data_IF_258535817601
#
_entry.id   IF_258535817601
#
_cell.length_a   1.000
_cell.length_b   1.000
_cell.length_c   1.000
_cell.angle_alpha   90.00
_cell.angle_beta   90.00
_cell.angle_gamma   90.00
#
_symmetry.space_group_name_H-M   'P 1'
#
loop_
_entity.id
_entity.type
_entity.pdbx_description
1 polymer ?
#
# COMPACT_ATOMS: atom_id res chain seq x y z
N UNK A 1 -1.20 35.33 36.99
CA UNK A 1 -1.19 34.23 37.71
C UNK A 1 -1.53 32.84 36.45
N UNK A 2 -0.60 32.08 36.11
CA UNK A 2 -1.23 31.13 35.44
C UNK A 2 -0.67 29.93 36.71
N UNK A 3 -1.94 29.23 36.86
CA UNK A 3 -1.60 28.17 38.02
C UNK A 3 -1.26 26.53 36.84
N UNK A 4 -0.09 26.18 37.19
CA UNK A 4 0.50 25.40 37.39
C UNK A 4 -0.33 23.78 36.95
N UNK A 5 -0.33 23.17 35.81
CA UNK A 5 0.63 21.89 35.95
C UNK A 5 -0.29 20.62 36.06
N UNK A 6 -0.96 20.35 34.77
CA UNK A 6 -0.56 18.70 34.57
C UNK A 6 0.43 18.26 33.72
N UNK A 7 1.35 17.21 34.34
CA UNK A 7 2.22 16.76 34.10
C UNK A 7 1.90 15.43 33.43
N UNK A 8 1.91 15.17 31.64
CA UNK A 8 1.40 14.31 31.15
C UNK A 8 2.67 13.15 31.57
N UNK A 9 3.16 12.41 32.45
CA UNK A 9 4.43 11.43 32.70
C UNK A 9 4.52 10.56 31.59
N UNK A 10 5.06 11.02 30.43
CA UNK A 10 5.56 10.05 30.10
C UNK A 10 6.41 9.83 29.94
N UNK A 11 6.74 8.71 30.32
CA UNK A 11 7.93 7.55 30.75
C UNK A 11 8.97 7.40 29.82
N UNK A 12 9.39 8.78 29.49
CA UNK A 12 10.59 9.38 29.31
C UNK A 12 11.49 7.77 29.21
N UNK A 13 11.91 7.25 27.93
CA UNK A 13 13.24 6.52 27.91
C UNK A 13 14.21 7.89 27.52
N UNK A 14 14.59 8.02 28.73
CA UNK A 14 16.33 8.88 28.99
C UNK A 14 17.34 7.88 28.13
N UNK A 15 17.60 7.63 26.98
CA UNK A 15 18.55 7.46 26.04
C UNK A 15 20.01 8.20 26.87
N UNK A 16 20.45 7.52 28.19
CA UNK A 16 21.78 7.69 28.30
C UNK A 16 22.45 7.73 27.58
N UNK A 17 23.53 7.80 26.77
CA UNK A 17 24.76 8.25 26.32
C UNK A 17 26.11 7.80 27.36
N UNK A 18 26.22 6.53 27.11
CA UNK A 18 27.52 5.82 27.97
C UNK A 18 29.21 6.00 27.03
N UNK A 19 29.86 6.54 27.99
CA UNK A 19 31.52 6.74 26.77
C UNK A 19 31.60 4.62 27.07
N UNK A 20 32.54 4.22 26.34
CA UNK A 20 33.56 2.85 27.05
C UNK A 20 34.79 3.43 27.99
N UNK A 21 35.13 2.45 28.23
CA UNK A 21 36.46 2.97 29.77
C UNK A 21 37.49 3.34 29.09
N UNK A 22 37.88 2.91 27.96
CA UNK A 22 38.68 3.58 26.93
C UNK A 22 38.74 4.79 26.59
N UNK A 23 37.22 5.46 26.64
CA UNK A 23 37.01 6.87 26.04
C UNK A 23 36.77 7.00 24.52
N UNK A 24 37.05 5.52 23.73
CA UNK A 24 36.94 5.81 22.45
C UNK A 24 35.59 6.00 21.54
N UNK A 25 34.54 5.12 22.04
CA UNK A 25 33.21 4.70 21.88
C UNK A 25 31.97 5.37 22.48
N UNK A 26 31.37 5.74 21.89
CA UNK A 26 30.20 6.28 22.64
C UNK A 26 28.54 4.82 21.91
N UNK A 27 28.21 4.37 23.22
CA UNK A 27 27.26 3.70 23.40
C UNK A 27 26.05 4.28 24.09
N UNK A 28 24.75 3.91 23.37
CA UNK A 28 23.27 4.29 23.62
C UNK A 28 23.48 3.26 24.35
N UNK A 29 22.84 3.33 25.98
CA UNK A 29 22.36 2.56 26.94
C UNK A 29 20.69 2.31 26.81
N UNK A 30 20.62 1.46 25.90
CA UNK A 30 19.69 0.88 25.57
C UNK A 30 19.30 -0.49 25.35
N UNK A 31 17.66 -0.91 25.41
CA UNK A 31 17.88 -2.88 24.76
C UNK A 31 18.48 -2.93 23.63
N UNK A 32 18.58 -2.07 22.75
CA UNK A 32 18.99 -2.31 21.12
C UNK A 32 20.25 -1.76 20.73
N UNK A 33 21.43 -2.03 21.94
CA UNK A 33 22.46 -2.54 21.91
C UNK A 33 23.11 -3.30 20.93
N UNK A 34 22.86 -4.03 20.84
CA UNK A 34 22.80 -5.37 20.48
C UNK A 34 23.41 -5.44 18.76
N UNK A 35 24.61 -6.31 18.40
CA UNK A 35 24.47 -6.36 16.94
C UNK A 35 23.45 -7.02 15.99
N UNK A 36 22.78 -7.71 16.23
CA UNK A 36 21.28 -8.25 15.98
C UNK A 36 20.43 -7.43 16.70
N UNK A 37 19.57 -6.26 16.15
CA UNK A 37 19.15 -5.93 16.50
C UNK A 37 16.88 -6.41 16.27
N UNK A 38 17.25 -7.71 15.77
CA UNK A 38 16.08 -8.69 15.14
C UNK A 38 16.50 -10.03 15.70
N UNK A 39 16.19 -10.08 17.12
CA UNK A 39 16.33 -11.30 17.57
C UNK A 39 14.79 -11.44 18.32
N UNK A 40 14.28 -13.19 18.33
CA UNK A 40 12.50 -13.06 18.82
C UNK A 40 12.51 -12.78 20.49
N UNK A 41 13.82 -12.90 21.07
CA UNK A 41 13.99 -12.38 22.35
C UNK A 41 14.00 -10.89 22.71
N UNK A 42 14.52 -10.07 21.88
CA UNK A 42 14.06 -8.40 21.78
C UNK A 42 12.93 -8.05 21.63
N UNK A 43 12.35 -8.90 20.85
CA UNK A 43 10.89 -8.43 20.02
C UNK A 43 9.77 -8.59 21.22
N UNK A 44 10.26 -9.70 21.61
CA UNK A 44 9.48 -10.51 22.82
C UNK A 44 9.70 -9.15 23.96
N UNK A 45 10.47 -8.72 23.97
CA UNK A 45 10.92 -7.65 25.02
C UNK A 45 10.72 -5.65 24.99
N UNK A 46 9.88 -5.86 23.76
CA UNK A 46 9.53 -4.70 23.54
C UNK A 46 8.85 -4.01 23.74
N UNK A 47 8.13 -3.63 24.40
CA UNK A 47 7.32 -2.51 24.97
C UNK A 47 6.70 -1.08 23.75
N UNK A 48 6.51 -1.73 22.55
CA UNK A 48 6.74 -0.16 21.88
C UNK A 48 5.16 0.45 22.32
N UNK A 49 4.75 1.85 21.71
CA UNK A 49 4.11 2.78 22.03
C UNK A 49 3.19 2.30 21.21
N UNK A 50 1.90 2.40 20.69
CA UNK A 50 0.87 2.64 19.86
C UNK A 50 1.28 3.15 18.48
N UNK A 51 0.87 2.63 17.47
CA UNK A 51 1.30 3.39 15.90
C UNK A 51 0.84 5.01 15.98
N UNK A 52 1.38 5.77 15.63
CA UNK A 52 0.29 6.78 15.55
C UNK A 52 0.20 6.80 13.85
N UNK A 53 -1.26 7.59 13.57
CA UNK A 53 -1.62 7.69 12.05
C UNK A 53 -1.44 9.00 11.90
N UNK A 54 -0.39 9.32 10.84
CA UNK A 54 0.10 10.41 10.33
C UNK A 54 -1.20 11.13 9.03
N UNK A 55 -2.15 10.39 8.81
CA UNK A 55 -3.06 10.81 8.03
C UNK A 55 -4.27 10.12 7.90
N UNK A 56 -5.26 9.93 8.83
CA UNK A 56 -6.62 9.20 9.60
C UNK A 56 -7.78 9.25 8.54
N UNK A 57 -7.68 10.41 7.64
CA UNK A 57 -8.71 10.78 7.35
C UNK A 57 -8.58 10.34 5.49
N UNK A 58 -7.25 10.00 5.20
CA UNK A 58 -6.73 9.75 3.65
C UNK A 58 -7.42 8.23 3.31
N UNK A 59 -7.92 7.89 1.88
CA UNK A 59 -8.03 6.85 1.64
C UNK A 59 -7.43 6.76 0.58
N UNK A 60 -6.70 5.28 0.53
CA UNK A 60 -5.53 4.85 -0.43
C UNK A 60 -6.61 4.52 -1.52
N UNK A 61 -6.41 4.60 -2.87
CA UNK A 61 -7.11 3.93 -3.74
C UNK A 61 -5.72 3.52 -4.95
N UNK A 62 -6.05 2.29 -4.91
CA UNK A 62 -5.70 1.43 -6.33
C UNK A 62 -6.00 1.45 -7.43
N UNK A 63 -5.80 1.92 -8.52
CA UNK A 63 -6.02 1.94 -9.64
C UNK A 63 -5.65 0.49 -10.35
N UNK A 64 -5.65 -0.14 -10.96
CA UNK A 64 -5.20 -1.58 -11.19
C UNK A 64 -4.71 -1.26 -12.89
N UNK A 65 -3.36 -1.94 -12.73
CA UNK A 65 -2.81 -1.87 -14.03
C UNK A 65 -3.45 -2.75 -15.04
N UNK A 66 -3.60 -3.90 -14.92
CA UNK A 66 -4.25 -4.74 -16.39
C UNK A 66 -5.26 -4.73 -16.26
N UNK A 67 -5.93 -4.60 -15.03
CA UNK A 67 -7.84 -4.80 -15.10
C UNK A 67 -8.11 -3.81 -15.24
N UNK A 68 -7.64 -2.03 -15.06
CA UNK A 68 -8.27 -1.00 -15.22
C UNK A 68 -7.21 -0.30 -16.46
N UNK A 69 -6.21 0.38 -16.18
CA UNK A 69 -5.64 0.90 -16.97
C UNK A 69 -5.41 0.77 -18.12
N UNK A 70 -5.02 -0.96 -18.64
CA UNK A 70 -4.85 -1.52 -20.10
C UNK A 70 -6.15 -1.03 -21.11
N UNK A 71 -7.59 -0.83 -20.02
CA UNK A 71 -8.41 -1.47 -20.35
C UNK A 71 -9.18 0.16 -21.12
N UNK A 72 -8.15 1.18 -20.78
CA UNK A 72 -8.00 2.51 -21.52
C UNK A 72 -9.39 2.80 -21.61
N UNK A 73 -9.64 3.89 -22.73
CA UNK A 73 -11.32 4.26 -22.98
C UNK A 73 -12.31 3.42 -22.34
N UNK A 74 -12.78 2.43 -22.41
CA UNK A 74 -13.59 1.75 -21.68
C UNK A 74 -13.62 1.75 -20.24
N UNK A 75 -12.76 1.76 -19.43
CA UNK A 75 -13.04 1.72 -17.99
C UNK A 75 -12.34 3.55 -17.47
N UNK A 76 -11.75 3.86 -18.05
CA UNK A 76 -10.63 4.75 -16.96
C UNK A 76 -11.95 6.25 -17.13
N UNK A 77 -12.44 6.48 -18.02
CA UNK A 77 -13.18 7.50 -17.86
C UNK A 77 -14.75 7.75 -16.88
N UNK A 78 -14.82 6.50 -16.93
CA UNK A 78 -15.80 6.50 -15.95
C UNK A 78 -15.32 6.29 -14.43
N UNK A 79 -14.37 5.30 -14.19
CA UNK A 79 -13.46 5.55 -12.86
C UNK A 79 -12.78 7.21 -12.38
N UNK A 80 -12.43 7.78 -13.27
CA UNK A 80 -11.48 8.69 -12.94
C UNK A 80 -12.87 10.18 -12.88
N UNK A 81 -14.15 10.03 -13.45
CA UNK A 81 -15.40 10.49 -13.01
C UNK A 81 -16.12 10.80 -11.65
N UNK A 82 -15.62 8.94 -11.27
CA UNK A 82 -16.45 8.75 -10.22
C UNK A 82 -15.45 9.38 -9.10
N UNK A 83 -14.24 9.54 -9.37
CA UNK A 83 -13.43 9.73 -8.53
C UNK A 83 -13.56 11.32 -7.75
N UNK A 84 -13.38 11.90 -9.34
CA UNK A 84 -13.80 13.23 -9.31
C UNK A 84 -14.95 13.81 -8.72
N UNK A 85 -16.26 12.90 -8.50
CA UNK A 85 -17.42 13.37 -8.35
C UNK A 85 -17.19 13.20 -6.45
N UNK A 86 -16.35 12.50 -6.44
CA UNK A 86 -15.90 12.11 -4.53
C UNK A 86 -15.46 13.06 -3.72
N UNK A 87 -14.26 13.65 -4.69
CA UNK A 87 -13.06 14.85 -4.27
C UNK A 87 -13.53 15.95 -3.10
N UNK A 88 -14.50 16.43 -2.80
CA UNK A 88 -15.48 16.85 -2.04
C UNK A 88 -15.40 16.58 -0.63
N UNK A 89 -15.55 15.24 -0.51
CA UNK A 89 -16.21 14.42 0.47
C UNK A 89 -14.82 13.95 1.29
N UNK A 90 -14.13 13.75 0.50
CA UNK A 90 -13.04 12.20 0.41
C UNK A 90 -11.85 12.75 0.31
N UNK A 91 -10.60 12.91 1.14
CA UNK A 91 -9.64 13.23 0.71
C UNK A 91 -8.72 11.75 0.61
N UNK A 92 -8.21 11.83 -0.90
CA UNK A 92 -7.58 10.42 -2.02
C UNK A 92 -6.47 10.70 -2.56
N UNK A 93 -5.94 9.33 -1.72
CA UNK A 93 -4.57 9.39 -2.55
C UNK A 93 -4.56 8.02 -3.45
N UNK A 94 -4.32 8.12 -4.80
CA UNK A 94 -4.01 7.06 -5.78
C UNK A 94 -3.22 6.52 -6.13
N UNK A 95 -2.79 5.40 -6.22
CA UNK A 95 -2.15 4.28 -6.51
C UNK A 95 -1.51 3.79 -7.71
N UNK A 96 -1.01 3.40 -8.14
CA UNK A 96 -1.23 2.67 -10.13
C UNK A 96 -0.41 1.13 -10.19
N UNK A 97 -0.86 0.32 -10.34
CA UNK A 97 -0.47 -0.59 -11.07
C UNK A 97 0.41 -0.25 -12.81
N UNK A 98 1.22 -1.59 -12.81
CA UNK A 98 2.31 -1.55 -14.38
C UNK A 98 1.06 -2.32 -15.32
N UNK A 99 0.29 -3.34 -15.24
CA UNK A 99 -0.67 -3.87 -16.00
C UNK A 99 0.41 -4.74 -17.13
N UNK A 100 -0.05 -5.15 -18.26
CA UNK A 100 0.79 -6.12 -19.00
C UNK A 100 2.30 -6.07 -19.54
N UNK A 101 2.17 -4.13 -19.73
CA UNK A 101 3.89 -3.79 -20.00
C UNK A 101 4.91 -4.27 -19.10
N UNK A 102 4.57 -4.89 -17.40
CA UNK A 102 4.79 -4.75 -16.45
C UNK A 102 5.60 -6.22 -16.72
N UNK A 103 4.91 -6.97 -17.14
CA UNK A 103 5.09 -8.46 -17.24
C UNK A 103 5.66 -8.66 -18.36
N UNK A 104 5.34 -7.76 -19.60
CA UNK A 104 6.17 -7.82 -20.29
C UNK A 104 7.84 -7.98 -20.50
N UNK A 105 8.26 -6.48 -19.85
CA UNK A 105 9.66 -6.28 -19.57
C UNK A 105 10.19 -7.26 -18.39
N UNK A 106 9.40 -7.98 -17.62
CA UNK A 106 9.48 -8.52 -16.68
C UNK A 106 9.92 -9.76 -17.35
N UNK A 107 9.31 -10.11 -18.18
CA UNK A 107 10.01 -11.31 -18.94
C UNK A 107 11.23 -11.19 -19.87
N UNK A 108 11.46 -9.93 -20.57
CA UNK A 108 12.61 -9.70 -21.02
C UNK A 108 14.04 -9.81 -20.02
N UNK A 109 13.72 -8.84 -18.70
CA UNK A 109 14.56 -8.60 -17.64
C UNK A 109 15.21 -10.53 -17.04
N UNK A 110 13.77 -11.69 -17.12
CA UNK A 110 14.26 -12.20 -16.49
C UNK A 110 14.97 -12.89 -17.67
N UNK A 111 14.91 -13.22 -19.02
CA UNK A 111 15.23 -13.71 -19.83
C UNK A 111 16.95 -13.56 -20.49
N UNK A 112 17.02 -12.15 -20.10
CA UNK A 112 18.66 -11.65 -20.13
C UNK A 112 19.32 -11.75 -18.62
N UNK A 113 18.42 -12.55 -17.61
CA UNK A 113 19.04 -12.89 -16.54
C UNK A 113 19.84 -11.27 -15.70
N UNK A 114 18.51 -10.33 -15.71
CA UNK A 114 18.91 -9.57 -15.07
C UNK A 114 18.43 -9.52 -13.40
N UNK A 115 19.18 -8.84 -12.47
CA UNK A 115 18.99 -9.06 -10.82
C UNK A 115 17.42 -8.57 -10.91
N UNK A 116 16.87 -9.02 -9.41
CA UNK A 116 15.64 -8.70 -9.10
C UNK A 116 15.25 -7.46 -8.74
N UNK A 117 15.93 -6.78 -8.44
CA UNK A 117 15.79 -4.94 -8.11
C UNK A 117 15.98 -4.10 -9.45
N UNK A 118 17.16 -4.59 -10.84
CA UNK A 118 16.97 -4.38 -11.76
C UNK A 118 15.06 -4.55 -12.50
N UNK A 119 14.89 -5.49 -12.22
CA UNK A 119 13.45 -6.11 -12.93
C UNK A 119 12.03 -4.85 -12.14
N UNK A 120 12.65 -5.14 -10.81
CA UNK A 120 11.78 -4.45 -9.88
C UNK A 120 11.25 -2.89 -10.53
N UNK A 121 12.83 -2.12 -10.50
CA UNK A 121 13.09 -0.97 -11.26
C UNK A 121 12.11 -0.92 -12.31
N UNK A 122 12.31 -1.77 -13.54
CA UNK A 122 11.72 -1.63 -14.63
C UNK A 122 9.87 -1.88 -14.38
N UNK A 123 9.32 -2.63 -13.66
CA UNK A 123 8.43 -2.40 -12.89
C UNK A 123 7.37 -0.56 -12.43
N UNK A 124 8.38 -0.60 -11.88
CA UNK A 124 8.22 1.08 -11.13
C UNK A 124 7.92 1.96 -12.54
N UNK A 125 8.95 1.72 -13.51
CA UNK A 125 9.12 3.27 -14.74
C UNK A 125 7.48 3.00 -15.20
N UNK A 126 7.27 1.77 -15.43
CA UNK A 126 5.94 1.29 -16.08
C UNK A 126 4.73 1.35 -15.45
N UNK A 127 4.67 1.64 -13.77
CA UNK A 127 3.87 2.12 -13.00
C UNK A 127 3.81 3.67 -13.03
N UNK A 128 5.05 4.63 -13.33
CA UNK A 128 4.97 5.99 -13.06
C UNK A 128 4.05 6.29 -14.70
N UNK A 129 4.14 5.84 -15.23
CA UNK A 129 3.70 6.13 -16.35
C UNK A 129 2.11 5.99 -16.16
N UNK A 130 1.67 4.69 -15.50
CA UNK A 130 0.19 5.04 -15.64
C UNK A 130 0.16 5.80 -14.23
N UNK A 131 0.33 6.18 -13.51
CA UNK A 131 0.35 7.33 -12.68
C UNK A 131 0.36 8.94 -13.15
N UNK A 132 1.31 9.06 -14.58
CA UNK A 132 0.92 9.98 -15.16
C UNK A 132 -0.12 10.32 -16.16
N UNK A 133 -0.41 8.82 -16.36
CA UNK A 133 -1.52 9.22 -16.96
C UNK A 133 -2.80 9.16 -16.34
N UNK A 134 -3.30 8.88 -15.03
CA UNK A 134 -4.41 8.80 -14.01
C UNK A 134 -4.60 10.31 -14.08
N UNK A 135 -3.07 10.56 -13.17
CA UNK A 135 -2.78 12.05 -12.79
C UNK A 135 -3.60 13.04 -14.07
N UNK A 136 -3.37 12.92 -15.34
CA UNK A 136 -3.29 13.58 -16.35
C UNK A 136 -4.76 13.59 -16.73
N UNK A 137 -5.80 12.82 -16.34
CA UNK A 137 -6.89 12.69 -16.72
C UNK A 137 -7.75 13.17 -15.54
N UNK A 138 -7.07 13.03 -14.28
CA UNK A 138 -7.67 13.81 -13.14
C UNK A 138 -7.54 15.56 -12.86
N UNK A 139 -6.88 15.87 -13.89
CA UNK A 139 -6.04 17.16 -13.48
C UNK A 139 -7.09 18.47 -13.85
N UNK A 140 -7.91 18.32 -14.42
CA UNK A 140 -9.20 19.26 -14.55
C UNK A 140 -9.65 19.10 -12.84
N UNK A 141 -9.73 18.53 -12.11
CA UNK A 141 -10.49 17.98 -10.51
C UNK A 141 -9.05 18.45 -9.73
N UNK A 142 -7.85 18.61 -9.97
CA UNK A 142 -6.97 18.61 -9.05
C UNK A 142 -5.76 17.59 -8.91
N UNK A 143 -5.88 16.57 -10.12
CA UNK A 143 -5.36 15.36 -10.36
C UNK A 143 -3.27 15.43 -10.29
N UNK A 144 -2.33 15.65 -9.39
CA UNK A 144 -1.58 15.81 -9.73
C UNK A 144 -0.37 14.08 -9.38
N UNK A 145 0.37 14.23 -10.34
CA UNK A 145 1.41 12.89 -10.08
C UNK A 145 2.83 13.84 -8.71
N UNK A 146 2.77 12.64 -8.01
CA UNK A 146 3.72 13.05 -6.92
C UNK A 146 4.59 11.42 -6.86
N UNK A 147 5.78 11.57 -6.49
CA UNK A 147 6.70 11.20 -6.16
C UNK A 147 6.89 10.62 -4.47
N UNK A 148 7.49 9.31 -3.89
CA UNK A 148 7.15 8.96 -2.76
C UNK A 148 7.87 9.76 -1.59
N UNK A 149 8.81 10.33 -1.99
CA UNK A 149 9.64 11.39 -0.94
C UNK A 149 8.93 12.47 -0.71
N UNK A 150 7.98 13.01 -1.79
CA UNK A 150 6.82 14.27 -1.83
C UNK A 150 5.71 13.82 -0.37
N UNK A 151 5.80 12.86 0.13
CA UNK A 151 4.55 11.70 1.25
C UNK A 151 4.30 12.96 2.33
N UNK A 152 5.54 13.90 2.61
CA UNK A 152 5.38 14.34 3.79
C UNK A 152 4.98 15.63 3.23
N UNK A 153 4.73 15.99 1.90
CA UNK A 153 4.06 17.35 1.44
C UNK A 153 2.61 16.90 1.25
N UNK A 154 1.92 16.35 1.81
CA UNK A 154 0.29 15.94 1.75
C UNK A 154 -0.32 17.07 2.54
N UNK A 155 -0.01 17.16 3.20
CA UNK A 155 -1.06 18.44 3.98
C UNK A 155 -0.98 19.93 2.91
N UNK A 156 0.15 20.14 2.27
CA UNK A 156 -0.02 20.93 1.33
C UNK A 156 -1.11 21.25 0.12
N UNK A 157 -0.85 19.91 -0.42
CA UNK A 157 -1.46 19.44 -1.58
C UNK A 157 -2.77 19.32 -1.08
N UNK A 158 -3.54 18.65 0.18
CA UNK A 158 -4.81 18.61 0.68
C UNK A 158 -5.20 19.80 0.62
N UNK A 159 -4.35 20.65 0.82
CA UNK A 159 -4.94 21.95 1.33
C UNK A 159 -5.36 22.95 0.10
N UNK A 160 -4.45 22.73 -1.34
CA UNK A 160 -5.05 23.55 -2.52
C UNK A 160 -5.50 22.30 -3.54
N UNK A 161 -6.83 21.05 -2.23
CA UNK A 161 -7.55 21.20 -2.98
C UNK A 161 -7.52 19.67 -4.17
N UNK A 162 -5.93 19.10 -3.86
CA UNK A 162 -4.90 18.16 -4.74
C UNK A 162 -5.61 16.61 -4.43
N UNK A 163 -5.51 15.61 -5.82
CA UNK A 163 -6.19 14.74 -5.65
C UNK A 163 -3.89 13.95 -6.51
N UNK A 164 -3.40 13.63 -4.80
CA UNK A 164 -2.45 12.94 -5.49
C UNK A 164 -2.20 11.29 -6.08
N UNK A 165 -1.35 11.34 -6.97
CA UNK A 165 -1.39 10.10 -7.60
C UNK A 165 0.27 9.87 -7.76
N UNK A 166 0.44 8.81 -7.11
CA UNK A 166 2.16 8.07 -7.40
C UNK A 166 2.01 6.56 -8.15
N UNK A 167 3.06 6.27 -8.10
CA UNK A 167 3.35 4.52 -8.81
C UNK A 167 2.77 3.53 -7.59
N UNK A 168 2.48 2.63 -7.75
CA UNK A 168 2.27 1.27 -6.61
C UNK A 168 3.55 0.41 -6.24
N UNK A 169 4.06 0.59 -7.35
CA UNK A 169 5.72 -0.31 -6.63
C UNK A 169 5.98 0.44 -5.45
N UNK A 170 6.79 -0.56 -4.25
CA UNK A 170 7.69 0.24 -3.35
C UNK A 170 8.63 1.24 -3.29
N UNK A 171 8.93 1.78 -2.71
CA UNK A 171 10.30 2.77 -2.84
C UNK A 171 11.81 2.34 -3.04
N UNK A 172 11.66 1.18 -2.05
CA UNK A 172 13.28 0.36 -2.69
C UNK A 172 13.45 -0.47 -3.57
N UNK A 173 12.29 -0.58 -4.74
CA UNK A 173 12.41 -1.71 -5.95
C UNK A 173 13.86 -1.87 -6.22
N UNK A 174 15.01 -0.92 -6.38
CA UNK A 174 16.24 -1.26 -6.63
C UNK A 174 16.99 -2.18 -5.86
N UNK A 175 16.42 -2.39 -4.65
CA UNK A 175 17.02 -3.08 -3.60
C UNK A 175 15.59 -4.21 -3.05
N UNK A 176 15.31 -4.68 -4.14
CA UNK A 176 14.15 -5.66 -3.77
C UNK A 176 14.80 -6.89 -3.65
N UNK A 177 14.52 -7.65 -3.23
CA UNK A 177 15.23 -9.08 -2.10
C UNK A 177 15.22 -9.71 -3.17
N UNK A 178 16.19 -10.58 -3.77
CA UNK A 178 16.57 -11.65 -4.46
C UNK A 178 15.80 -12.67 -4.30
N UNK A 179 14.90 -13.02 -4.98
CA UNK A 179 13.91 -14.02 -5.63
C UNK A 179 14.62 -15.19 -6.55
N UNK A 180 13.98 -16.91 -6.62
CA UNK A 180 13.99 -17.79 -7.46
C UNK A 180 13.08 -17.15 -8.33
N UNK A 181 13.75 -17.24 -9.45
CA UNK A 181 13.09 -16.84 -10.68
C UNK A 181 12.91 -14.78 -11.18
N UNK A 182 13.70 -14.55 -9.98
CA UNK A 182 14.08 -13.09 -10.11
C UNK A 182 13.33 -12.26 -10.52
N UNK A 183 11.56 -12.74 -9.97
CA UNK A 183 10.52 -11.96 -9.78
C UNK A 183 10.55 -11.12 -8.87
N UNK A 184 9.97 -9.92 -8.49
CA UNK A 184 9.90 -8.83 -8.11
C UNK A 184 8.74 -9.62 -6.63
N UNK A 185 9.05 -9.89 -5.59
CA UNK A 185 7.97 -10.24 -4.64
C UNK A 185 6.84 -9.29 -4.48
N UNK A 186 7.51 -8.50 -3.70
CA UNK A 186 6.74 -7.00 -3.76
C UNK A 186 6.54 -5.69 -4.80
N UNK A 187 5.39 -5.91 -5.40
CA UNK A 187 5.13 -5.08 -6.60
C UNK A 187 4.05 -3.95 -6.00
N UNK A 188 3.32 -4.07 -6.88
CA UNK A 188 2.62 -2.47 -6.78
C UNK A 188 1.19 -2.72 -5.71
N UNK A 189 0.53 -3.88 -5.52
CA UNK A 189 -0.54 -4.23 -4.49
C UNK A 189 0.36 -4.08 -3.24
N UNK A 190 1.22 -4.53 -2.85
CA UNK A 190 2.81 -3.90 -1.91
C UNK A 190 2.28 -3.29 -1.81
N UNK A 191 3.43 -2.22 -2.67
CA UNK A 191 3.49 -0.76 -2.23
C UNK A 191 2.21 -0.17 -1.89
N UNK A 192 0.89 -0.18 -2.24
CA UNK A 192 -0.20 0.19 -1.69
C UNK A 192 -0.26 0.13 -0.49
N UNK A 193 -0.18 -1.18 0.14
CA UNK A 193 -0.52 -1.26 1.32
C UNK A 193 0.49 -1.16 2.21
N UNK A 194 1.79 -0.78 2.00
CA UNK A 194 2.94 -0.35 2.70
C UNK A 194 2.53 1.09 2.92
N UNK A 195 1.86 2.08 1.94
CA UNK A 195 2.01 3.28 1.65
C UNK A 195 0.36 3.46 2.68
N UNK A 196 -0.52 2.61 2.43
CA UNK A 196 -2.03 2.44 3.49
C UNK A 196 -1.17 2.64 5.21
N UNK A 197 -0.48 1.58 5.52
CA UNK A 197 -0.07 1.50 6.68
C UNK A 197 0.91 2.37 7.02
N UNK A 198 1.92 3.38 6.69
CA UNK A 198 2.57 4.36 6.92
C UNK A 198 1.58 4.89 6.80
N UNK A 199 0.76 5.26 6.47
CA UNK A 199 -0.09 7.23 6.52
C UNK A 199 -1.27 6.61 7.74
N UNK A 200 -1.33 5.18 8.29
CA UNK A 200 -2.49 5.15 8.98
C UNK A 200 -3.96 5.48 8.47
N UNK A 201 -3.93 5.17 6.82
CA UNK A 201 -5.26 5.90 6.10
C UNK A 201 -6.43 4.94 6.63
N UNK A 202 -7.59 5.66 6.53
CA UNK A 202 -8.70 5.46 6.42
C UNK A 202 -9.36 3.88 6.18
N UNK A 203 -9.02 4.25 4.54
CA UNK A 203 -9.24 2.91 3.80
C UNK A 203 -8.18 2.28 2.56
N UNK A 204 -7.90 1.47 2.50
CA UNK A 204 -7.25 0.68 1.57
C UNK A 204 -8.26 0.02 -0.06
N UNK A 205 -8.78 0.31 -1.03
CA UNK A 205 -9.38 0.46 -2.05
C UNK A 205 -8.40 -0.35 -3.16
N UNK A 206 -8.62 -1.45 -3.50
CA UNK A 206 -7.84 -2.46 -4.97
C UNK A 206 -9.33 -1.99 -5.67
N UNK A 207 -9.20 -1.15 -7.32
CA UNK A 207 -9.79 -0.98 -8.01
C UNK A 207 -9.16 -1.99 -8.97
N UNK A 208 -10.16 -3.21 -9.21
CA UNK A 208 -10.04 -4.28 -10.68
C UNK A 208 -10.71 -4.62 -11.52
N UNK A 209 -11.00 -5.48 -11.97
CA UNK A 209 -12.03 -5.90 -13.26
C UNK A 209 -13.26 -6.76 -12.78
N UNK A 210 -13.00 -7.14 -11.75
CA UNK A 210 -13.83 -8.16 -11.05
C UNK A 210 -14.59 -7.79 -9.66
N UNK A 211 -15.09 -8.44 -9.37
CA UNK A 211 -16.45 -8.30 -8.43
C UNK A 211 -15.78 -8.06 -7.24
N UNK A 212 -14.87 -8.74 -6.78
CA UNK A 212 -13.78 -9.38 -5.65
C UNK A 212 -12.90 -10.62 -5.88
N UNK A 213 -12.75 -11.35 -4.58
CA UNK A 213 -11.80 -12.45 -4.73
C UNK A 213 -12.80 -13.72 -4.99
N UNK A 214 -12.32 -14.92 -5.15
CA UNK A 214 -13.23 -16.06 -5.90
C UNK A 214 -12.09 -16.83 -5.20
N UNK A 215 -13.27 -18.41 -4.93
CA UNK A 215 -12.45 -19.43 -4.36
C UNK A 215 -11.66 -20.32 -5.76
N UNK A 216 -12.11 -19.88 -6.81
CA UNK A 216 -10.65 -19.99 -8.15
C UNK A 216 -10.97 -19.05 -8.84
N UNK A 217 -10.33 -19.20 -10.47
CA UNK A 217 -10.25 -17.71 -11.52
C UNK A 217 -11.95 -18.41 -12.16
N UNK A 218 -12.89 -17.12 -11.50
CA UNK A 218 -14.18 -17.40 -12.33
C UNK A 218 -14.18 -17.37 -13.85
N UNK A 219 -13.57 -17.18 -14.69
CA UNK A 219 -13.24 -17.03 -15.84
C UNK A 219 -12.56 -18.86 -16.64
N UNK A 220 -12.27 -19.19 -15.52
CA UNK A 220 -11.64 -21.16 -15.43
C UNK A 220 -12.63 -22.20 -14.85
N UNK A 221 -13.37 -21.40 -13.80
CA UNK A 221 -13.81 -22.30 -13.46
C UNK A 221 -15.11 -21.85 -13.36
N UNK A 222 -16.61 -22.11 -13.82
CA UNK A 222 -17.57 -21.94 -13.33
C UNK A 222 -18.29 -22.16 -12.13
N UNK A 223 -17.58 -22.64 -11.54
CA UNK A 223 -18.20 -23.13 -9.81
C UNK A 223 -17.53 -22.18 -9.40
N UNK A 224 -16.52 -21.37 -9.63
CA UNK A 224 -15.61 -20.28 -8.15
C UNK A 224 -16.63 -19.77 -7.67
N UNK A 225 -17.04 -20.11 -6.56
CA UNK A 225 -17.72 -18.86 -5.54
C UNK A 225 -17.41 -17.73 -5.06
N UNK A 226 -17.98 -16.55 -5.09
CA UNK A 226 -17.92 -15.46 -4.36
C UNK A 226 -17.67 -15.37 -3.00
N UNK A 227 -16.43 -14.91 -2.73
CA UNK A 227 -16.07 -14.26 -1.46
C UNK A 227 -16.49 -13.07 -0.94
N UNK A 228 -17.10 -12.44 -0.24
CA UNK A 228 -17.68 -10.87 0.29
C UNK A 228 -16.47 -10.47 1.38
N UNK A 229 -16.45 -11.95 2.42
CA UNK A 229 -15.42 -11.32 3.59
C UNK A 229 -14.63 -12.52 3.75
N UNK A 230 -13.54 -12.24 3.92
CA UNK A 230 -12.28 -13.35 4.65
C UNK A 230 -11.37 -12.69 5.10
N UNK A 231 -10.81 -13.61 5.98
CA UNK A 231 -9.49 -13.10 6.95
C UNK A 231 -8.24 -13.48 6.26
N UNK A 232 -7.30 -12.39 6.53
CA UNK A 232 -6.34 -12.52 6.29
C UNK A 232 -5.15 -13.96 6.31
N UNK A 233 -5.57 -14.30 7.79
CA UNK A 233 -4.85 -15.74 7.61
C UNK A 233 -5.18 -16.66 6.85
N UNK A 234 -7.01 -17.24 7.36
CA UNK A 234 -7.63 -17.85 6.82
C UNK A 234 -7.13 -17.86 4.78
N UNK A 235 -7.12 -16.94 4.67
CA UNK A 235 -6.45 -17.13 2.62
C UNK A 235 -5.49 -17.32 2.69
N UNK A 236 -4.34 -16.90 3.73
CA UNK A 236 -2.87 -17.35 3.62
C UNK A 236 -2.88 -18.90 3.79
N UNK A 237 -3.88 -19.40 4.42
CA UNK A 237 -3.60 -20.84 5.34
C UNK A 237 -4.45 -21.56 4.25
N UNK A 238 -4.99 -21.14 3.00
CA UNK A 238 -5.70 -21.75 1.87
C UNK A 238 -4.57 -21.97 0.94
N UNK A 239 -3.76 -21.17 0.73
CA UNK A 239 -2.73 -21.23 -0.09
C UNK A 239 -3.31 -21.22 -1.85
N UNK A 240 -4.24 -20.87 -1.53
CA UNK A 240 -4.77 -20.53 -3.31
C UNK A 240 -3.82 -19.95 -4.12
N UNK A 241 -3.71 -20.35 -5.47
CA UNK A 241 -2.52 -20.42 -6.40
C UNK A 241 -3.05 -19.09 -7.22
N UNK A 242 -3.99 -18.75 -7.27
CA UNK A 242 -4.24 -17.50 -8.45
C UNK A 242 -5.52 -16.46 -7.40
N UNK A 243 -4.69 -15.70 -6.27
CA UNK A 243 -5.01 -14.61 -5.77
C UNK A 243 -5.00 -13.39 -6.67
N UNK A 244 -6.44 -12.52 -6.53
CA UNK A 244 -6.51 -11.42 -7.13
C UNK A 244 -5.68 -10.05 -6.95
N UNK A 245 -5.06 -10.68 -5.22
CA UNK A 245 -3.92 -9.40 -4.79
C UNK A 245 -2.48 -10.00 -4.38
N UNK A 246 -1.38 -9.77 -4.46
CA UNK A 246 -0.27 -9.69 -3.89
C UNK A 246 -0.07 -10.68 -2.85
N UNK A 247 0.10 -12.37 -2.35
CA UNK A 247 -0.03 -12.69 -1.52
C UNK A 247 0.94 -12.04 -0.39
N UNK A 248 2.01 -11.41 -0.25
CA UNK A 248 2.30 -10.83 0.76
C UNK A 248 1.41 -9.29 1.45
N UNK A 249 0.77 -9.09 0.49
CA UNK A 249 -0.48 -8.15 1.12
C UNK A 249 -1.14 -8.78 2.07
N UNK A 250 -1.15 -10.14 2.35
CA UNK A 250 -1.86 -10.21 3.37
C UNK A 250 -1.25 -10.66 4.76
N UNK A 251 -0.06 -10.75 4.51
CA UNK A 251 1.03 -10.76 5.67
C UNK A 251 1.62 -9.61 6.18
N UNK A 252 1.56 -8.35 5.45
CA UNK A 252 1.19 -6.88 5.87
C UNK A 252 -0.16 -6.45 6.76
N UNK A 253 -1.30 -7.08 5.91
CA UNK A 253 -2.51 -6.63 6.56
C UNK A 253 -2.69 -7.29 8.32
N UNK A 254 -1.95 -8.79 8.37
CA UNK A 254 -1.66 -9.47 9.56
C UNK A 254 -0.90 -8.74 10.56
N UNK A 255 -0.09 -7.90 9.94
CA UNK A 255 1.25 -7.48 10.99
C UNK A 255 0.87 -5.79 11.19
N UNK A 256 0.24 -5.37 10.41
CA UNK A 256 -0.45 -3.83 10.22
C UNK A 256 -1.49 -3.61 11.78
N UNK A 257 -0.49 -2.47 12.61
CA UNK A 257 -1.35 -2.12 13.81
C UNK A 257 -2.80 -1.00 13.15
N UNK A 258 -2.48 -0.18 12.43
CA UNK A 258 -3.39 0.61 11.94
C UNK A 258 -4.53 0.32 10.98
N UNK A 259 -4.08 -0.38 9.86
CA UNK A 259 -4.81 -1.19 8.78
C UNK A 259 -5.65 -2.24 9.36
N UNK A 260 -7.06 -2.24 9.58
CA UNK A 260 -7.72 -3.41 9.94
C UNK A 260 -7.87 -4.46 8.62
N UNK A 261 -8.33 -3.63 7.47
CA UNK A 261 -8.92 -4.41 6.52
C UNK A 261 -8.57 -3.58 5.26
N UNK A 262 -8.57 -4.44 4.02
CA UNK A 262 -8.52 -3.97 2.78
C UNK A 262 -10.36 -4.07 1.97
N UNK A 263 -10.34 -3.36 0.77
CA UNK A 263 -11.19 -3.69 0.22
C UNK A 263 -10.50 -3.95 -1.37
N UNK A 264 -11.91 -5.11 -2.20
CA UNK A 264 -11.41 -5.49 -3.55
C UNK A 264 -12.60 -4.63 -4.25
N UNK A 265 -12.71 -3.71 -5.36
CA UNK A 265 -14.07 -3.57 -5.95
C UNK A 265 -13.78 -3.38 -7.36
N UNK A 266 -14.84 -4.24 -8.24
CA UNK A 266 -14.86 -3.88 -9.60
C UNK A 266 -15.60 -2.45 -9.82
N UNK A 267 -14.02 -1.58 -10.28
CA UNK A 267 -14.31 -0.30 -10.91
C UNK A 267 -14.93 -0.36 -12.04
N UNK A 268 -15.17 -1.46 -12.95
CA UNK A 268 -16.02 -1.31 -14.08
C UNK A 268 -17.44 -0.79 -13.90
N UNK A 269 -18.03 -0.94 -12.34
CA UNK A 269 -19.32 -0.86 -11.97
C UNK A 269 -19.47 0.51 -11.18
N UNK A 270 -20.22 1.46 -12.01
CA UNK A 270 -20.69 2.39 -11.79
C UNK A 270 -21.01 2.49 -10.33
N UNK A 271 -20.53 3.28 -9.34
CA UNK A 271 -20.78 3.74 -7.70
C UNK A 271 -20.12 2.98 -6.81
N UNK A 272 -19.51 2.10 -7.20
CA UNK A 272 -18.65 0.94 -6.19
C UNK A 272 -18.01 1.60 -5.40
N UNK A 273 -17.12 2.70 -6.09
CA UNK A 273 -15.98 3.36 -5.61
C UNK A 273 -16.25 4.53 -4.56
N UNK A 274 -17.61 5.08 -4.84
CA UNK A 274 -18.42 5.77 -4.16
C UNK A 274 -19.27 5.62 -2.74
N UNK A 275 -19.42 4.01 -3.39
CA UNK A 275 -19.87 2.98 -1.77
C UNK A 275 -18.90 3.21 -0.67
N UNK A 276 -17.76 2.07 -1.56
CA UNK A 276 -16.31 1.97 -0.64
C UNK A 276 -15.94 2.93 -0.34
N UNK A 277 -15.72 4.17 -0.78
CA UNK A 277 -15.29 5.60 0.34
C UNK A 277 -16.48 5.75 0.95
N UNK A 278 -17.62 5.79 1.38
CA UNK A 278 -18.54 5.80 2.17
C UNK A 278 -18.49 5.06 3.08
N UNK A 279 -17.74 3.55 3.24
CA UNK A 279 -17.24 2.53 4.03
C UNK A 279 -18.17 1.33 3.78
N UNK A 280 -18.64 1.63 2.59
CA UNK A 280 -20.09 0.04 2.69
C UNK A 280 -19.47 -0.53 2.56
N UNK A 281 -19.69 -2.07 2.65
CA UNK A 281 -19.13 -3.46 2.24
C UNK A 281 -19.64 -3.70 1.09
N UNK A 282 -18.47 -3.62 -0.19
CA UNK A 282 -18.63 -4.00 -1.69
C UNK A 282 -17.90 -5.08 -1.88
N UNK A 283 -17.91 -5.57 -3.20
CA UNK A 283 -16.94 -6.59 -3.55
C UNK A 283 -16.26 -7.55 -2.29
N UNK A 284 -15.29 -7.68 -2.35
CA UNK A 284 -14.54 -8.18 -1.42
C UNK A 284 -13.52 -7.90 -0.27
N UNK A 285 -13.82 -7.92 0.95
CA UNK A 285 -13.69 -7.65 2.19
C UNK A 285 -12.31 -8.73 2.80
N UNK A 286 -11.13 -7.88 2.68
CA UNK A 286 -10.08 -8.95 3.47
C UNK A 286 -9.69 -8.06 4.96
N UNK A 287 -9.80 -8.70 5.84
CA UNK A 287 -9.57 -7.53 7.30
C UNK A 287 -8.69 -8.77 8.05
N UNK A 288 -7.52 -8.13 8.88
CA UNK A 288 -7.01 -8.77 10.17
C UNK A 288 -7.52 -9.91 10.94
N UNK A 289 -6.79 -10.98 11.28
CA UNK A 289 -7.23 -11.85 12.68
C UNK A 289 -6.31 -11.74 14.05
#
# INVERSE_FOLDING_TARGET
MFTSGERCSARGYRMALVREKDGRRLHVKSRLMGESLVSNSLLDSIEAAPQERLFPDINILKVGGQSICDLGAKALPAIIKEIADNREKHRMFLTTGGGTRSRHIFSIGIELGMPTGIIARFGTTISEQNALLVATLLAPYGGIQIEHTDLIKLPNYYAQGCIPVTHGMPPYDFFAIPTKGHIPMHRTDVGTILLADLTGARSCIYIKDETGLYTDDPKKNPKAEFIAEIGARTLLERDQDDLIIERPCLEILQNSEVIEKISIINGTVPGLITKALNGETVGTVIYRE
#
